data_IF_941009107295
#
_entry.id   IF_941009107295
#
_cell.length_a   1.000
_cell.length_b   1.000
_cell.length_c   1.000
_cell.angle_alpha   90.00
_cell.angle_beta   90.00
_cell.angle_gamma   90.00
#
_symmetry.space_group_name_H-M   'P 1'
#
loop_
_entity.id
_entity.type
_entity.pdbx_description
1 polymer ?
#
# COMPACT_ATOMS: atom_id res chain seq x y z
N UNK A 1 34.43 13.32 4.16
CA UNK A 1 34.01 12.40 4.63
C UNK A 1 33.55 11.54 4.28
N UNK A 2 34.34 10.18 3.61
CA UNK A 2 34.02 8.42 2.51
C UNK A 2 32.53 8.54 3.22
N UNK A 3 31.09 8.15 2.32
CA UNK A 3 30.28 7.15 2.55
C UNK A 3 30.67 6.06 2.61
N UNK A 4 30.02 5.78 4.35
CA UNK A 4 30.66 4.03 4.94
C UNK A 4 29.37 3.18 3.83
N UNK A 5 29.61 2.19 3.50
CA UNK A 5 28.56 1.25 2.84
C UNK A 5 28.24 0.62 4.29
N UNK A 6 27.27 0.51 4.87
CA UNK A 6 26.72 -0.46 5.72
C UNK A 6 26.95 -1.58 5.84
N UNK A 7 27.60 -2.35 6.82
CA UNK A 7 27.60 -3.20 6.78
C UNK A 7 26.97 -4.19 7.81
N UNK A 8 25.86 -5.35 7.10
CA UNK A 8 24.97 -5.85 7.99
C UNK A 8 25.25 -6.96 8.16
N UNK A 9 26.10 -7.37 8.99
CA UNK A 9 26.02 -8.48 10.41
C UNK A 9 25.31 -8.58 11.01
N UNK A 10 24.62 -7.69 11.55
CA UNK A 10 23.38 -7.78 12.80
C UNK A 10 22.44 -6.60 12.19
N UNK A 11 21.57 -6.77 11.25
CA UNK A 11 20.29 -5.75 11.27
C UNK A 11 19.56 -6.32 9.56
N UNK A 12 18.15 -6.13 10.24
CA UNK A 12 17.06 -7.04 9.49
C UNK A 12 16.86 -5.67 8.31
N UNK A 13 16.60 -6.02 7.26
CA UNK A 13 16.61 -5.02 5.76
C UNK A 13 14.97 -5.35 5.59
N UNK A 14 14.46 -4.60 5.17
CA UNK A 14 13.13 -4.42 4.95
C UNK A 14 12.63 -3.53 4.02
N UNK A 15 11.82 -3.95 2.40
CA UNK A 15 11.06 -3.50 1.79
C UNK A 15 9.96 -3.61 1.78
N UNK A 16 8.99 -2.14 2.01
CA UNK A 16 7.76 -2.01 2.54
C UNK A 16 7.14 -1.10 1.63
N UNK A 17 5.73 -1.60 1.01
CA UNK A 17 4.60 -0.42 0.94
C UNK A 17 4.82 0.87 1.43
N UNK A 18 4.66 2.08 0.81
CA UNK A 18 4.70 3.46 1.48
C UNK A 18 4.16 3.49 2.38
N UNK A 19 2.57 2.68 2.65
CA UNK A 19 1.84 3.45 3.18
C UNK A 19 1.88 2.35 4.29
N UNK A 20 2.66 1.09 4.25
CA UNK A 20 3.24 0.67 5.67
C UNK A 20 4.14 1.56 7.14
N UNK A 21 5.30 2.01 6.23
CA UNK A 21 6.26 2.26 6.32
C UNK A 21 6.22 3.15 7.91
N UNK A 22 5.50 4.17 7.73
CA UNK A 22 4.83 4.83 9.08
C UNK A 22 4.66 3.84 10.12
N UNK A 23 3.81 2.99 10.44
CA UNK A 23 3.46 2.08 11.27
C UNK A 23 4.77 1.06 11.26
N UNK A 24 5.88 0.12 10.67
CA UNK A 24 6.18 -0.56 10.73
C UNK A 24 7.97 0.18 11.42
N UNK A 25 7.81 1.45 11.14
CA UNK A 25 9.26 2.30 11.77
C UNK A 25 8.45 2.35 13.20
N UNK A 26 7.52 2.81 13.46
CA UNK A 26 6.87 2.36 15.28
C UNK A 26 7.69 1.07 15.28
N UNK A 27 6.95 -0.09 14.59
CA UNK A 27 7.01 -0.93 15.44
C UNK A 27 8.97 -1.86 15.08
N UNK A 28 9.26 -0.84 14.78
CA UNK A 28 10.54 -1.25 15.10
C UNK A 28 11.90 -0.53 15.98
N UNK A 29 10.89 0.54 16.14
CA UNK A 29 11.70 1.29 17.70
C UNK A 29 11.43 0.82 18.98
N UNK A 30 9.91 0.47 19.18
CA UNK A 30 9.55 -0.54 20.26
C UNK A 30 10.28 -1.52 20.02
N UNK A 31 10.48 -2.53 18.83
CA UNK A 31 11.10 -3.84 18.73
C UNK A 31 12.34 -3.62 19.67
N UNK A 32 13.00 -2.76 19.24
CA UNK A 32 14.35 -2.45 19.49
C UNK A 32 14.60 -2.65 20.98
N UNK A 33 13.76 -1.42 21.36
CA UNK A 33 13.97 -0.61 22.64
C UNK A 33 13.63 -1.96 23.91
N UNK A 34 12.91 -2.64 23.16
CA UNK A 34 12.25 -4.04 24.36
C UNK A 34 12.57 -4.98 24.04
N UNK A 35 12.94 -5.69 23.45
CA UNK A 35 13.32 -7.13 22.80
C UNK A 35 14.95 -6.95 22.24
N UNK A 36 15.46 -6.10 21.60
CA UNK A 36 16.48 -6.27 20.58
C UNK A 36 17.43 -5.16 20.43
N UNK A 37 17.70 -4.49 21.13
CA UNK A 37 18.38 -2.44 21.31
C UNK A 37 19.37 -3.25 20.55
N UNK A 38 20.35 -3.98 20.15
CA UNK A 38 21.54 -4.52 19.17
C UNK A 38 21.30 -4.81 17.96
N UNK A 39 20.09 -5.02 17.25
CA UNK A 39 19.65 -4.78 16.29
C UNK A 39 19.25 -3.38 15.85
N UNK A 40 19.62 -3.44 14.13
CA UNK A 40 19.75 -2.19 13.39
C UNK A 40 17.90 -2.94 12.49
N UNK A 41 17.50 -1.99 12.16
CA UNK A 41 16.40 -2.15 10.80
C UNK A 41 16.29 -0.95 10.04
N UNK A 42 16.61 -1.90 8.62
CA UNK A 42 16.55 -0.33 7.43
C UNK A 42 15.54 -0.80 6.75
N UNK A 43 14.79 0.01 6.49
CA UNK A 43 13.19 0.52 5.70
C UNK A 43 14.10 1.01 4.31
N UNK A 44 13.26 0.36 3.41
CA UNK A 44 13.21 0.97 2.02
C UNK A 44 11.23 0.87 1.22
N UNK A 45 11.44 1.56 1.37
CA UNK A 45 9.89 2.57 1.59
C UNK A 45 9.55 2.42 -0.25
N UNK A 46 8.53 1.94 -0.87
CA UNK A 46 8.11 2.21 -2.05
C UNK A 46 6.84 1.57 -2.39
N UNK A 47 6.34 2.05 -3.77
CA UNK A 47 5.33 1.39 -4.07
C UNK A 47 5.42 -0.21 -4.43
N UNK A 48 4.71 -1.07 -3.90
CA UNK A 48 4.56 -2.49 -3.79
C UNK A 48 5.02 -3.50 -5.38
N UNK A 49 4.82 -3.06 -6.03
CA UNK A 49 5.28 -3.78 -7.40
C UNK A 49 6.76 -3.55 -7.24
N UNK A 50 7.20 -2.13 -6.88
CA UNK A 50 8.81 -1.88 -7.05
C UNK A 50 9.28 -2.84 -5.95
N UNK A 51 8.63 -2.87 -5.07
CA UNK A 51 9.52 -3.38 -3.89
C UNK A 51 9.72 -5.57 -4.01
N UNK A 52 8.67 -5.98 -4.84
CA UNK A 52 8.90 -7.17 -5.52
C UNK A 52 9.76 -6.79 -6.27
N UNK A 53 9.89 -6.27 -7.52
CA UNK A 53 10.94 -6.18 -8.68
C UNK A 53 12.15 -6.08 -7.75
N UNK A 54 12.40 -5.08 -6.83
CA UNK A 54 14.18 -5.05 -6.58
C UNK A 54 14.15 -6.59 -6.38
N UNK A 55 13.72 -7.90 -5.69
CA UNK A 55 13.91 -8.42 -5.23
C UNK A 55 14.34 -9.88 -6.50
N UNK A 56 13.18 -9.72 -7.77
CA UNK A 56 12.91 -10.54 -8.74
C UNK A 56 13.35 -10.44 -9.65
N UNK A 57 13.54 -8.98 -10.47
CA UNK A 57 14.23 -8.41 -11.18
C UNK A 57 15.61 -8.22 -10.87
N UNK A 58 15.68 -7.31 -10.11
CA UNK A 58 17.63 -6.58 -9.79
C UNK A 58 18.23 -7.47 -8.96
N UNK A 59 17.83 -8.59 -8.47
CA UNK A 59 18.41 -9.44 -7.31
C UNK A 59 19.01 -9.33 -5.77
N UNK A 60 18.25 -7.99 -5.39
CA UNK A 60 18.20 -7.08 -5.04
C UNK A 60 17.87 -8.24 -3.01
N UNK A 61 19.29 -8.03 -2.24
CA UNK A 61 18.69 -8.88 -0.65
C UNK A 61 17.76 -8.25 0.06
N UNK A 62 17.05 -8.84 0.59
CA UNK A 62 16.12 -8.29 2.11
C UNK A 62 16.06 -9.33 2.80
N UNK A 63 15.43 -8.98 3.73
CA UNK A 63 14.88 -9.97 4.80
C UNK A 63 13.42 -10.29 4.61
N UNK A 64 12.64 -9.02 4.92
CA UNK A 64 11.34 -8.90 4.97
C UNK A 64 10.68 -8.41 3.77
N UNK A 65 9.54 -8.57 3.12
CA UNK A 65 8.75 -7.97 2.29
C UNK A 65 7.23 -7.33 3.17
N UNK A 66 6.92 -6.31 2.89
CA UNK A 66 5.79 -6.17 3.50
C UNK A 66 4.67 -5.01 2.61
N UNK A 67 3.88 -5.43 1.92
CA UNK A 67 3.43 -5.13 0.63
C UNK A 67 1.66 -4.45 1.14
N UNK A 68 1.10 -3.76 0.06
CA UNK A 68 -0.35 -3.89 0.12
C UNK A 68 -1.14 -4.05 -0.66
N UNK A 69 -0.82 -4.86 -1.18
CA UNK A 69 -1.41 -6.18 -2.08
C UNK A 69 -0.47 -7.68 -2.14
N UNK A 70 -1.39 -8.25 -0.82
CA UNK A 70 -1.32 -10.11 -0.75
C UNK A 70 -0.97 -10.60 -2.43
N UNK A 71 -1.68 -10.13 -3.58
CA UNK A 71 -1.96 -11.16 -4.32
C UNK A 71 -0.74 -10.78 -5.36
N UNK A 72 -0.19 -9.54 -5.23
CA UNK A 72 1.23 -9.32 -5.44
C UNK A 72 2.66 -10.87 -5.40
N UNK A 73 2.29 -11.34 -3.66
CA UNK A 73 2.94 -12.37 -3.90
C UNK A 73 2.53 -13.32 -4.48
N UNK A 74 1.72 -13.75 -4.72
CA UNK A 74 1.33 -15.17 -5.84
C UNK A 74 1.59 -15.11 -6.82
N UNK A 75 2.27 -13.95 -7.59
CA UNK A 75 1.71 -13.20 -8.87
C UNK A 75 3.39 -13.49 -9.51
N UNK A 76 4.32 -12.91 -8.31
CA UNK A 76 5.83 -13.02 -8.40
C UNK A 76 6.96 -13.55 -7.76
N UNK A 77 6.11 -13.79 -6.21
CA UNK A 77 7.34 -14.18 -5.59
C UNK A 77 7.11 -15.93 -5.37
N UNK A 78 5.69 -16.33 -4.64
CA UNK A 78 5.14 -17.57 -4.14
C UNK A 78 5.64 -18.53 -6.27
N UNK A 79 5.82 -19.50 -5.95
CA UNK A 79 6.90 -20.48 -4.49
C UNK A 79 8.45 -19.97 -4.75
N UNK A 80 8.81 -19.12 -5.80
CA UNK A 80 10.37 -19.22 -5.95
C UNK A 80 10.90 -18.47 -5.05
N UNK A 81 10.41 -17.32 -4.13
CA UNK A 81 11.19 -16.26 -3.41
C UNK A 81 10.98 -16.21 -1.77
N UNK A 82 9.65 -17.24 -2.26
CA UNK A 82 8.89 -17.44 -0.67
C UNK A 82 7.99 -18.02 -0.70
N UNK A 83 7.66 -18.99 0.19
CA UNK A 83 7.15 -20.27 0.53
C UNK A 83 5.70 -20.12 1.39
N UNK A 84 5.88 -18.86 1.69
CA UNK A 84 4.47 -18.35 2.69
C UNK A 84 4.22 -16.83 2.65
N UNK A 85 3.33 -16.37 2.94
CA UNK A 85 3.00 -14.87 3.50
C UNK A 85 1.72 -14.71 4.47
N UNK A 86 1.78 -13.42 5.34
CA UNK A 86 0.95 -13.36 6.07
C UNK A 86 0.23 -12.15 6.03
N UNK A 87 -1.35 -12.57 5.57
CA UNK A 87 -2.01 -10.97 5.89
C UNK A 87 -2.34 -10.73 7.24
N UNK A 88 -2.15 -9.33 7.45
CA UNK A 88 -1.75 -8.93 8.88
C UNK A 88 -3.11 -7.41 8.90
N UNK A 89 -3.40 -6.71 8.28
CA UNK A 89 -3.73 -5.52 7.98
C UNK A 89 -4.72 -5.27 6.86
N UNK A 90 -5.64 -4.61 6.74
CA UNK A 90 -6.26 -4.16 5.81
C UNK A 90 -6.56 -2.85 5.76
N UNK A 91 -7.24 -1.74 4.89
CA UNK A 91 -7.62 -0.71 4.83
C UNK A 91 -8.79 -0.11 3.98
N UNK A 92 -8.71 1.10 3.28
CA UNK A 92 -9.96 1.29 1.80
C UNK A 92 -9.52 2.85 1.14
N UNK A 93 -9.66 2.93 0.62
CA UNK A 93 -9.52 4.17 -0.56
C UNK A 93 -10.25 4.80 0.23
N UNK A 94 -10.00 6.47 0.19
CA UNK A 94 -10.20 7.39 0.26
C UNK A 94 -10.05 8.40 -0.59
N UNK A 95 -10.18 10.30 -0.88
CA UNK A 95 -10.09 11.00 -1.80
C UNK A 95 -9.37 11.97 -0.50
N UNK A 96 -8.58 12.39 -0.15
CA UNK A 96 -7.37 12.99 0.55
C UNK A 96 -7.39 14.81 -0.03
N UNK A 97 -7.74 15.84 1.24
CA UNK A 97 -7.83 17.30 0.81
C UNK A 97 -6.88 17.98 1.82
N UNK A 98 -6.77 19.03 1.63
CA UNK A 98 -6.87 20.54 2.62
C UNK A 98 -7.82 20.87 2.73
N UNK A 99 -8.00 22.13 3.34
CA UNK A 99 -8.52 23.26 3.46
C UNK A 99 -8.01 24.58 2.74
N UNK A 100 -6.96 24.19 1.81
CA UNK A 100 -6.54 25.36 0.96
C UNK A 100 -7.09 24.15 -0.48
N UNK A 101 -7.65 22.70 -1.10
CA UNK A 101 -8.16 22.71 -1.80
C UNK A 101 -9.24 23.28 -2.40
N UNK A 102 -9.91 23.85 -4.03
CA UNK A 102 -10.68 24.14 -4.80
C UNK A 102 -11.73 23.14 -4.02
N UNK A 103 -13.05 24.39 -3.81
CA UNK A 103 -14.10 23.29 -3.84
C UNK A 103 -14.59 22.93 -2.25
N UNK A 104 -13.32 22.58 -1.42
CA UNK A 104 -13.12 21.55 -0.23
C UNK A 104 -14.36 22.02 0.95
N UNK A 105 -15.21 23.14 0.42
CA UNK A 105 -16.43 23.05 1.36
C UNK A 105 -17.49 22.94 0.83
N UNK A 106 -17.67 22.34 -0.61
CA UNK A 106 -19.13 21.43 -1.45
C UNK A 106 -18.68 20.46 -1.70
N UNK A 107 -17.28 19.80 -1.43
CA UNK A 107 -16.95 18.40 -1.89
C UNK A 107 -17.80 17.53 -0.24
N UNK A 108 -18.33 16.25 -0.74
CA UNK A 108 -18.62 15.01 -0.07
C UNK A 108 -18.92 14.02 -0.77
N UNK A 109 -19.20 13.24 0.26
CA UNK A 109 -19.12 11.36 -0.54
C UNK A 109 -20.51 11.66 -1.69
N UNK A 110 -21.16 12.15 -1.71
CA UNK A 110 -22.66 12.19 -2.65
C UNK A 110 -22.28 12.64 -4.14
N UNK A 111 -21.12 13.74 -3.73
CA UNK A 111 -20.58 14.81 -5.10
C UNK A 111 -19.10 14.56 -5.44
N UNK A 112 -18.52 14.12 -4.57
CA UNK A 112 -16.92 14.23 -5.01
C UNK A 112 -16.76 13.90 -6.51
N UNK A 113 -16.92 12.71 -7.13
CA UNK A 113 -17.07 12.73 -8.46
C UNK A 113 -17.36 13.48 -9.56
N UNK A 114 -18.13 14.45 -8.90
CA UNK A 114 -18.58 16.05 -10.24
C UNK A 114 -18.15 17.32 -9.87
N UNK A 115 -17.48 16.72 -8.59
CA UNK A 115 -16.29 18.10 -7.94
C UNK A 115 -15.00 18.04 -9.13
N UNK A 116 -14.26 16.65 -9.03
CA UNK A 116 -13.35 16.27 -9.45
C UNK A 116 -13.12 16.61 -11.25
N UNK A 117 -14.24 16.86 -11.69
CA UNK A 117 -14.45 16.90 -13.11
C UNK A 117 -14.11 18.39 -13.36
N UNK A 118 -14.55 19.45 -12.67
CA UNK A 118 -14.45 20.71 -12.80
C UNK A 118 -13.36 20.93 -13.51
N UNK A 119 -13.08 21.97 -14.37
CA UNK A 119 -11.79 22.21 -14.98
C UNK A 119 -10.72 23.10 -13.90
N UNK A 120 -11.46 23.55 -12.96
CA UNK A 120 -10.36 24.01 -12.28
C UNK A 120 -10.05 23.17 -11.17
N UNK A 121 -10.53 22.44 -11.10
CA UNK A 121 -10.23 21.05 -10.08
C UNK A 121 -8.87 20.29 -10.34
N UNK A 122 -7.64 20.06 -9.53
CA UNK A 122 -6.90 19.14 -10.07
C UNK A 122 -6.48 17.88 -9.02
N UNK A 123 -6.23 16.69 -9.17
CA UNK A 123 -6.10 15.49 -8.52
C UNK A 123 -5.38 14.68 -9.31
N UNK A 124 -4.79 14.11 -8.33
CA UNK A 124 -4.02 12.74 -8.82
C UNK A 124 -3.41 11.66 -7.72
N UNK A 125 -2.64 10.65 -8.43
CA UNK A 125 -2.99 9.37 -7.69
C UNK A 125 -1.31 9.47 -7.82
N UNK A 126 -1.23 7.91 -7.19
CA UNK A 126 0.40 7.08 -7.68
C UNK A 126 0.48 6.73 -9.09
N UNK A 127 1.86 6.08 -9.39
CA UNK A 127 1.66 5.52 -10.29
C UNK A 127 2.05 3.89 -10.25
N UNK A 128 0.19 3.33 -11.11
CA UNK A 128 -0.03 2.27 -11.44
C UNK A 128 0.97 1.47 -11.62
N UNK A 129 1.83 1.64 -12.55
CA UNK A 129 3.22 0.27 -12.62
C UNK A 129 3.97 0.41 -11.97
N UNK A 130 4.04 0.73 -10.15
CA UNK A 130 4.68 0.64 -9.57
C UNK A 130 3.43 0.63 -8.25
N UNK A 131 2.47 1.04 -7.81
CA UNK A 131 2.08 1.28 -6.58
C UNK A 131 0.56 0.53 -6.82
N UNK A 132 0.11 -0.09 -5.56
CA UNK A 132 -0.78 -0.10 -5.83
C UNK A 132 -2.20 0.56 -5.12
N UNK A 133 -1.92 1.75 -4.35
CA UNK A 133 -2.78 3.15 -4.68
C UNK A 133 -3.14 3.43 -5.87
N UNK A 134 -1.89 3.52 -6.94
CA UNK A 134 -2.62 4.14 -8.53
C UNK A 134 -3.38 3.12 -9.03
N UNK A 135 -3.24 1.62 -8.99
CA UNK A 135 -3.90 0.62 -9.64
C UNK A 135 -5.33 0.51 -9.34
N UNK A 136 -5.48 0.45 -7.46
CA UNK A 136 -6.51 0.83 -7.25
C UNK A 136 -7.29 2.14 -7.88
N UNK A 137 -7.10 3.14 -7.71
CA UNK A 137 -7.86 4.78 -8.05
C UNK A 137 -8.15 4.01 -9.24
N UNK A 138 -7.18 3.91 -10.45
CA UNK A 138 -8.22 3.47 -11.39
C UNK A 138 -9.76 2.35 -11.25
N UNK A 139 -9.46 1.12 -10.42
CA UNK A 139 -10.35 0.35 -10.34
C UNK A 139 -11.37 1.10 -9.38
N UNK A 140 -11.12 1.81 -8.71
CA UNK A 140 -12.25 3.09 -7.84
C UNK A 140 -12.98 3.72 -9.07
N UNK A 141 -12.56 4.11 -10.13
CA UNK A 141 -12.88 4.84 -10.90
C UNK A 141 -14.21 4.13 -11.60
N UNK A 142 -13.42 2.66 -12.14
CA UNK A 142 -14.21 2.31 -12.95
C UNK A 142 -15.76 1.95 -12.07
N UNK A 143 -15.32 1.63 -10.80
CA UNK A 143 -16.57 0.79 -10.10
C UNK A 143 -17.29 2.02 -9.28
N UNK A 144 -16.84 3.55 -9.93
CA UNK A 144 -17.42 4.76 -9.19
C UNK A 144 -18.78 4.93 -10.60
N UNK A 145 -18.12 5.06 -11.54
CA UNK A 145 -19.15 4.92 -13.17
C UNK A 145 -20.13 3.75 -13.02
N UNK A 146 -20.43 2.76 -12.30
CA UNK A 146 -21.15 1.67 -12.28
C UNK A 146 -21.98 1.94 -10.86
N UNK A 147 -21.65 2.43 -9.80
CA UNK A 147 -22.08 2.88 -8.46
C UNK A 147 -23.22 3.87 -8.85
N UNK A 148 -22.84 4.98 -9.70
CA UNK A 148 -23.08 6.51 -9.48
C UNK A 148 -23.86 6.07 -10.93
N UNK A 149 -24.20 5.33 -11.73
CA UNK A 149 -24.72 4.95 -13.02
C UNK A 149 -24.32 6.01 -14.25
N UNK A 150 -23.12 6.04 -14.07
CA UNK A 150 -22.63 7.27 -14.82
C UNK A 150 -21.18 6.62 -16.36
N UNK A 151 -21.88 6.12 -17.11
CA UNK A 151 -21.36 5.70 -18.38
C UNK A 151 -20.50 6.20 -18.73
N UNK A 152 -19.12 6.22 -18.40
CA UNK A 152 -17.75 6.45 -18.79
C UNK A 152 -16.82 7.41 -18.04
N UNK A 153 -17.20 8.00 -16.24
CA UNK A 153 -17.15 8.53 -15.67
C UNK A 153 -15.87 8.04 -15.42
N UNK A 154 -15.39 6.54 -15.82
CA UNK A 154 -13.75 6.91 -15.57
C UNK A 154 -12.83 6.66 -16.89
N UNK A 155 -13.58 7.04 -17.62
CA UNK A 155 -12.61 7.46 -19.04
C UNK A 155 -12.72 8.68 -18.72
N UNK A 156 -13.44 10.13 -18.31
CA UNK A 156 -13.52 11.20 -17.56
C UNK A 156 -12.30 11.36 -16.85
N UNK A 157 -12.18 10.52 -15.86
CA UNK A 157 -11.31 11.14 -14.94
C UNK A 157 -9.82 10.67 -15.32
N UNK A 158 -9.90 9.67 -16.00
CA UNK A 158 -8.49 9.50 -17.11
C UNK A 158 -7.82 10.53 -17.80
N UNK A 159 -9.00 11.13 -18.37
CA UNK A 159 -8.57 11.87 -19.16
C UNK A 159 -8.09 13.46 -18.32
N UNK A 160 -8.96 14.05 -17.15
CA UNK A 160 -9.08 14.99 -17.35
C UNK A 160 -7.68 14.85 -16.02
N UNK A 161 -7.20 13.95 -15.27
CA UNK A 161 -5.84 13.85 -14.69
C UNK A 161 -4.46 13.79 -15.23
N UNK A 162 -4.48 15.27 -14.95
CA UNK A 162 -2.92 15.53 -15.96
C UNK A 162 -1.68 14.37 -15.90
N UNK A 163 -1.12 13.96 -16.76
CA UNK A 163 0.41 13.17 -16.61
C UNK A 163 1.12 13.99 -15.56
N UNK A 164 0.92 15.04 -15.50
CA UNK A 164 2.16 15.34 -14.54
C UNK A 164 1.66 15.10 -12.44
N UNK A 165 0.04 14.93 -12.59
CA UNK A 165 -0.01 14.67 -11.15
C UNK A 165 -0.40 13.25 -11.06
N UNK A 166 0.66 12.19 -11.78
CA UNK A 166 0.89 11.06 -11.24
C UNK A 166 1.90 10.86 -10.40
N UNK A 167 2.26 10.64 -9.41
CA UNK A 167 3.95 10.54 -8.54
C UNK A 167 3.93 9.16 -8.52
N UNK A 168 5.73 8.48 -8.67
CA UNK A 168 5.65 7.03 -8.34
C UNK A 168 5.75 6.98 -7.01
N UNK A 169 5.86 8.06 -5.90
CA UNK A 169 5.67 7.88 -4.38
C UNK A 169 4.98 8.60 -4.10
N UNK A 170 3.95 8.13 -2.59
CA UNK A 170 3.05 8.01 -2.05
C UNK A 170 3.41 9.71 -1.83
N UNK A 171 4.70 9.72 -0.96
CA UNK A 171 5.27 10.47 0.01
C UNK A 171 4.93 12.32 -1.08
N UNK A 172 5.63 11.93 -2.32
CA UNK A 172 5.58 13.41 -3.07
C UNK A 172 4.42 13.57 -3.39
N UNK A 173 3.48 12.71 -3.60
CA UNK A 173 1.82 13.26 -3.76
C UNK A 173 1.28 13.79 -2.62
N UNK A 174 1.43 13.26 -1.15
CA UNK A 174 1.12 14.21 -0.27
C UNK A 174 1.74 15.35 0.58
N UNK A 175 3.25 15.24 0.02
CA UNK A 175 3.48 16.93 -0.24
C UNK A 175 3.07 18.16 -1.29
N UNK A 176 2.84 17.09 -2.34
CA UNK A 176 2.18 18.13 -3.39
C UNK A 176 0.66 18.82 -3.19
N UNK A 177 0.07 17.56 -2.33
CA UNK A 177 -0.91 18.13 -2.25
C UNK A 177 -1.23 19.47 -0.62
N UNK A 178 -0.11 18.63 0.04
CA UNK A 178 -0.13 19.65 1.33
C UNK A 178 -0.13 20.94 1.04
N UNK A 179 1.03 20.97 -0.06
CA UNK A 179 1.68 22.92 -0.44
C UNK A 179 0.78 22.91 -1.32
N UNK A 180 -0.54 22.51 -1.56
CA UNK A 180 -1.64 22.88 -2.70
C UNK A 180 -1.37 23.08 -4.47
N UNK A 181 -0.02 22.26 -4.39
CA UNK A 181 -0.27 22.22 -6.09
C UNK A 181 -1.48 21.31 -6.72
N UNK A 182 -1.75 20.48 -5.75
CA UNK A 182 -2.87 19.64 -6.19
C UNK A 182 -4.10 19.89 -5.32
N UNK A 183 -5.45 19.74 -5.78
CA UNK A 183 -5.86 20.05 -4.79
C UNK A 183 -6.78 18.39 -4.12
N UNK A 184 -6.81 17.54 -5.21
CA UNK A 184 -7.28 15.99 -4.04
C UNK A 184 -6.53 14.91 -4.53
N UNK A 185 -6.38 13.99 -3.13
CA UNK A 185 -5.37 12.58 -4.40
C UNK A 185 -6.29 11.52 -3.61
N UNK A 186 -6.10 10.73 -4.83
CA UNK A 186 -6.60 9.13 -4.08
C UNK A 186 -5.29 8.57 -2.99
N UNK A 187 -5.64 8.00 -2.31
CA UNK A 187 -5.08 7.47 -1.38
C UNK A 187 -5.61 6.53 -0.19
N UNK A 188 -5.07 5.82 0.78
CA UNK A 188 -5.97 5.04 1.50
C UNK A 188 -6.04 5.79 2.86
N UNK A 189 -6.96 5.53 3.78
CA UNK A 189 -6.99 5.94 4.65
C UNK A 189 -6.13 6.32 5.94
N UNK A 190 -5.45 5.39 5.95
CA UNK A 190 -4.31 5.40 6.86
C UNK A 190 -2.98 6.15 6.57
N UNK A 191 -2.98 6.97 4.93
CA UNK A 191 -2.17 7.60 4.97
C UNK A 191 -2.44 9.23 5.14
N UNK A 192 -3.75 9.33 4.73
CA UNK A 192 -4.51 10.80 5.30
C UNK A 192 -4.06 11.07 6.52
N UNK A 193 -4.83 9.63 8.15
CA UNK A 193 -4.72 10.35 8.78
C UNK A 193 -2.88 10.43 9.24
N UNK A 194 -2.15 9.07 8.78
CA UNK A 194 -0.16 9.75 9.11
C UNK A 194 0.40 10.65 8.47
N UNK A 195 -0.89 11.29 7.85
CA UNK A 195 -0.75 12.81 7.08
C UNK A 195 -1.62 13.82 7.57
N UNK A 196 -1.84 13.70 9.01
CA UNK A 196 -2.84 14.73 9.12
C UNK A 196 -3.61 15.59 8.27
N UNK A 197 -4.20 15.02 7.16
CA UNK A 197 -4.96 15.10 6.06
C UNK A 197 -6.50 15.14 6.29
N UNK A 198 -7.36 15.66 5.60
CA UNK A 198 -8.86 15.46 5.84
C UNK A 198 -8.88 14.43 4.27
N UNK A 199 -9.84 13.85 4.69
CA UNK A 199 -10.45 13.36 3.50
C UNK A 199 -12.09 12.74 3.50
N UNK A 200 -12.38 12.61 1.93
CA UNK A 200 -14.10 11.95 2.04
C UNK A 200 -13.58 10.52 1.75
N UNK A 201 -14.81 9.97 2.51
CA UNK A 201 -15.32 8.62 2.65
C UNK A 201 -15.77 8.31 1.27
N UNK A 202 -15.53 6.75 1.00
CA UNK A 202 -16.03 6.53 -0.58
C UNK A 202 -16.89 5.41 -0.18
N UNK A 203 -17.80 5.31 -1.05
CA UNK A 203 -18.95 4.41 -0.76
C UNK A 203 -18.42 2.98 -0.23
N UNK A 204 -18.32 1.86 0.43
CA UNK A 204 -18.15 0.48 0.64
C UNK A 204 -17.93 0.23 -0.82
N UNK A 205 -19.16 -0.20 -1.48
CA UNK A 205 -18.82 -0.52 -2.69
C UNK A 205 -18.20 -0.62 -3.40
N UNK A 206 -17.25 0.73 -3.17
CA UNK A 206 -16.15 0.94 -4.26
C UNK A 206 -14.45 1.51 -4.12
N UNK A 207 -14.57 1.77 -2.27
CA UNK A 207 -13.48 1.62 -1.83
C UNK A 207 -12.73 0.33 -1.42
N UNK A 208 -13.19 -0.47 -1.95
CA UNK A 208 -12.45 -1.63 -1.99
C UNK A 208 -11.49 -1.96 -0.60
N UNK A 209 -12.82 -1.90 0.11
CA UNK A 209 -12.50 -2.12 1.75
C UNK A 209 -13.13 -3.06 2.52
N UNK A 210 -14.26 -3.77 2.02
CA UNK A 210 -15.02 -4.66 2.58
C UNK A 210 -15.38 -6.24 1.72
N UNK A 211 -14.66 -7.17 2.54
CA UNK A 211 -14.68 -8.63 2.06
C UNK A 211 -16.39 -8.93 1.18
N UNK A 212 -17.51 -8.37 1.61
CA UNK A 212 -18.90 -8.66 1.25
C UNK A 212 -19.04 -7.62 -0.29
N UNK A 213 -17.97 -7.21 -1.01
CA UNK A 213 -18.42 -6.64 -2.04
C UNK A 213 -17.02 -7.10 -2.88
N UNK A 214 -16.50 -8.08 -2.49
CA UNK A 214 -15.33 -9.06 -3.73
C UNK A 214 -16.00 -9.35 -5.13
N UNK A 215 -16.85 -9.82 -5.26
CA UNK A 215 -17.39 -10.10 -6.65
C UNK A 215 -17.82 -8.46 -7.44
N UNK A 216 -18.20 -7.52 -6.57
CA UNK A 216 -18.43 -6.26 -7.47
C UNK A 216 -17.35 -6.18 -7.36
N UNK A 217 -16.03 -5.82 -6.39
CA UNK A 217 -14.74 -4.91 -7.02
C UNK A 217 -13.86 -5.73 -8.14
N UNK A 218 -14.04 -7.01 -8.40
CA UNK A 218 -13.44 -8.06 -9.40
C UNK A 218 -13.86 -7.66 -10.43
N UNK A 219 -15.24 -6.64 -10.60
CA UNK A 219 -15.87 -6.25 -12.07
C UNK A 219 -14.84 -5.13 -12.38
N UNK A 220 -14.32 -4.96 -11.35
CA UNK A 220 -12.72 -3.49 -12.02
C UNK A 220 -11.44 -4.10 -12.11
N UNK A 221 -11.03 -4.12 -14.10
CA UNK A 221 -10.15 -4.72 -14.00
C UNK A 221 -8.72 -3.50 -14.52
N UNK A 222 -7.27 -3.63 -14.26
CA UNK A 222 -6.42 -3.08 -14.86
C UNK A 222 -4.97 -3.49 -15.21
N UNK A 223 -4.97 -2.65 -16.00
CA UNK A 223 -3.63 -3.90 -17.03
C UNK A 223 -2.08 -2.61 -16.22
N UNK A 224 -1.31 -3.30 -15.32
CA UNK A 224 0.08 -2.79 -15.07
C UNK A 224 0.87 -3.33 -15.79
N UNK A 225 1.79 -2.96 -16.08
CA UNK A 225 3.23 -3.68 -16.21
C UNK A 225 3.65 -4.50 -15.26
N UNK A 226 4.05 -5.80 -16.11
CA UNK A 226 4.77 -7.07 -15.17
C UNK A 226 6.02 -7.25 -15.64
N UNK A 227 6.87 -8.27 -15.29
CA UNK A 227 7.90 -8.39 -15.52
C UNK A 227 8.45 -8.73 -17.02
N UNK A 228 9.93 -7.67 -17.28
CA UNK A 228 10.29 -8.02 -18.03
C UNK A 228 9.46 -7.33 -19.81
N UNK A 229 8.87 -6.14 -18.57
CA UNK A 229 7.61 -5.60 -19.67
C UNK A 229 6.01 -6.00 -20.38
N UNK A 230 6.23 -7.31 -19.68
CA UNK A 230 4.76 -7.90 -20.16
C UNK A 230 3.77 -7.12 -19.61
N UNK A 231 2.25 -7.88 -19.79
CA UNK A 231 0.97 -6.78 -18.90
C UNK A 231 0.74 -8.00 -17.96
N UNK A 232 0.17 -7.15 -16.98
CA UNK A 232 -0.21 -7.92 -15.68
C UNK A 232 -1.61 -7.28 -15.78
N UNK A 233 -2.75 -8.00 -15.26
CA UNK A 233 -4.15 -7.80 -15.22
C UNK A 233 -4.10 -7.58 -14.03
N UNK A 234 -4.29 -6.72 -13.07
CA UNK A 234 -4.37 -6.37 -11.85
C UNK A 234 -6.03 -6.49 -11.22
N UNK A 235 -6.74 -7.31 -11.03
CA UNK A 235 -8.49 -7.46 -10.60
C UNK A 235 -8.91 -7.00 -9.17
N UNK A 236 -9.80 -6.59 -9.17
CA UNK A 236 -10.21 -5.08 -7.75
C UNK A 236 -10.88 -6.78 -6.98
N UNK A 237 -9.69 -6.20 -5.71
CA UNK A 237 -10.28 -7.26 -4.26
C UNK A 237 -10.30 -6.17 -3.49
N UNK A 238 -10.83 -6.86 -2.26
CA UNK A 238 -10.62 -6.23 -0.86
C UNK A 238 -8.99 -5.65 -0.99
N UNK A 239 -8.77 -4.47 0.03
CA UNK A 239 -7.31 -3.90 0.26
C UNK A 239 -6.74 -4.93 1.65
N UNK A 240 -5.45 -5.78 1.24
CA UNK A 240 -4.97 -6.56 2.41
C UNK A 240 -3.98 -6.35 2.07
N UNK A 241 -3.05 -6.07 3.22
CA UNK A 241 -1.62 -6.18 3.53
C UNK A 241 -1.12 -7.17 3.74
N UNK A 242 -0.19 -7.90 2.99
CA UNK A 242 1.07 -8.72 3.97
C UNK A 242 2.31 -8.62 3.87
N UNK A 243 2.68 -9.62 4.36
CA UNK A 243 4.26 -9.78 4.29
C UNK A 243 5.00 -11.06 4.64
N UNK A 244 5.72 -11.04 4.21
CA UNK A 244 7.06 -12.66 4.10
C UNK A 244 8.02 -12.43 4.63
N UNK A 245 8.69 -13.25 5.16
CA UNK A 245 10.79 -13.40 4.92
C UNK A 245 10.88 -14.68 3.53
N UNK A 246 11.95 -13.65 2.70
CA UNK A 246 12.27 -13.84 1.82
C UNK A 246 13.08 -15.51 2.09
N UNK A 247 12.88 -16.79 0.84
CA UNK A 247 13.52 -18.03 1.62
C UNK A 247 14.81 -17.69 1.36
N UNK A 248 15.81 -16.73 0.79
CA UNK A 248 17.24 -16.76 0.88
C UNK A 248 17.59 -15.57 1.79
N UNK A 249 16.74 -14.84 2.83
CA UNK A 249 16.96 -13.86 3.52
C UNK A 249 18.40 -14.19 4.56
N UNK A 250 19.37 -13.07 4.26
CA UNK A 250 20.48 -12.66 5.67
C UNK A 250 20.45 -13.57 6.56
N UNK A 251 19.21 -12.96 6.90
CA UNK A 251 19.33 -12.55 8.66
C UNK A 251 17.48 -13.61 9.02
N UNK A 252 17.73 -14.62 8.24
CA UNK A 252 16.35 -15.47 8.52
C UNK A 252 15.74 -15.29 9.62
N UNK A 253 16.50 -15.78 10.52
CA UNK A 253 16.09 -16.10 12.55
C UNK A 253 15.50 -14.99 12.96
N UNK A 254 16.40 -13.80 12.74
CA UNK A 254 15.85 -12.65 13.28
C UNK A 254 14.74 -11.70 12.42
N UNK A 255 14.92 -12.01 11.62
CA UNK A 255 13.62 -11.77 10.71
C UNK A 255 12.12 -12.22 10.85
N UNK A 256 12.28 -13.56 11.15
CA UNK A 256 10.97 -14.32 11.71
C UNK A 256 11.08 -14.00 13.20
N UNK A 257 11.75 -13.96 14.04
CA UNK A 257 11.55 -12.67 15.33
C UNK A 257 11.04 -11.31 14.79
N UNK A 258 11.49 -10.50 14.30
CA UNK A 258 10.46 -9.09 14.07
C UNK A 258 9.34 -9.35 13.44
N UNK A 259 8.58 -10.70 12.94
CA UNK A 259 8.06 -10.56 12.45
C UNK A 259 6.71 -11.41 13.03
N UNK A 260 7.47 -11.98 13.81
CA UNK A 260 6.07 -12.31 15.08
C UNK A 260 6.33 -11.24 16.04
N UNK A 261 6.98 -10.25 16.05
CA UNK A 261 6.47 -8.96 16.77
C UNK A 261 5.56 -7.93 16.16
N UNK A 262 5.62 -8.19 14.82
CA UNK A 262 4.58 -7.06 14.05
C UNK A 262 3.16 -7.98 14.34
N UNK A 263 3.34 -9.46 14.25
CA UNK A 263 2.10 -9.98 14.48
C UNK A 263 1.14 -9.71 15.55
N UNK A 264 2.25 -9.76 16.55
CA UNK A 264 2.10 -9.98 17.87
C UNK A 264 1.03 -8.62 18.46
N UNK A 265 0.43 -8.33 19.72
CA UNK A 265 -0.63 -7.89 20.31
C UNK A 265 0.39 -6.11 20.32
N UNK A 266 1.26 -6.40 20.24
CA UNK A 266 1.87 -4.18 20.48
C UNK A 266 2.08 -3.92 18.62
N UNK A 267 2.71 -5.20 18.06
CA UNK A 267 2.62 -4.53 16.71
C UNK A 267 1.28 -4.17 16.35
N UNK A 268 0.24 -5.00 16.51
CA UNK A 268 -0.83 -4.62 16.10
C UNK A 268 -1.66 -3.55 16.36
N UNK A 269 -1.36 -3.17 17.66
CA UNK A 269 -1.51 -1.87 18.21
C UNK A 269 -1.23 -0.91 17.68
N UNK A 270 0.20 -0.65 17.11
CA UNK A 270 0.77 0.24 16.44
C UNK A 270 -0.11 0.27 15.00
N UNK A 271 -0.21 -1.07 14.48
CA UNK A 271 -0.97 -1.03 13.26
C UNK A 271 -2.37 -0.27 13.34
N UNK A 272 -3.16 -0.59 14.21
CA UNK A 272 -4.61 0.23 14.98
C UNK A 272 -4.04 1.56 14.60
N UNK A 273 -3.42 2.46 15.52
CA UNK A 273 -2.92 3.50 15.84
C UNK A 273 -2.41 4.36 14.84
N UNK A 274 -2.06 3.40 13.57
CA UNK A 274 -1.38 4.20 12.22
C UNK A 274 -2.71 4.15 11.43
N UNK A 275 -3.84 3.78 11.96
CA UNK A 275 -5.26 3.80 11.26
C UNK A 275 -5.09 3.15 9.94
N UNK A 276 -4.88 1.62 10.34
CA UNK A 276 -5.08 0.56 9.54
C UNK A 276 -6.12 -0.39 10.54
N UNK A 277 -6.41 -1.37 9.88
CA UNK A 277 -7.55 -2.27 10.67
C UNK A 277 -6.76 -3.66 10.73
N UNK A 278 -6.15 -3.91 11.94
CA UNK A 278 -5.41 -5.55 11.93
C UNK A 278 -6.69 -6.52 11.47
N UNK A 279 -5.59 -7.66 11.04
CA UNK A 279 -6.10 -9.25 11.34
C UNK A 279 -5.71 -9.70 11.52
N UNK A 280 -6.75 -9.84 12.87
CA UNK A 280 -6.04 -10.81 14.43
C UNK A 280 -6.70 -11.99 14.59
N UNK A 281 -6.54 -13.19 14.59
CA UNK A 281 -5.21 -13.52 14.28
C UNK A 281 -4.73 -13.38 12.83
N UNK A 282 -3.45 -13.25 12.44
CA UNK A 282 -2.84 -13.13 10.74
C UNK A 282 -3.52 -14.31 10.58
N UNK A 283 -3.66 -14.27 8.80
CA UNK A 283 -4.35 -15.17 7.80
C UNK A 283 -2.82 -15.47 7.12
N UNK A 284 -2.49 -16.98 6.76
CA UNK A 284 -1.30 -17.20 6.20
C UNK A 284 -1.99 -17.83 5.13
N UNK A 285 -1.23 -17.59 3.63
CA UNK A 285 -1.63 -18.48 2.79
C UNK A 285 -1.15 -19.78 2.22
N UNK A 286 -0.09 -20.33 3.20
CA UNK A 286 0.32 -21.47 3.35
C UNK A 286 0.89 -22.07 4.76
N UNK A 287 0.01 -22.77 5.47
CA UNK A 287 0.18 -22.46 7.01
C UNK A 287 1.37 -23.59 7.20
N UNK A 288 1.31 -25.03 6.69
CA UNK A 288 2.21 -25.83 6.64
C UNK A 288 3.91 -25.52 6.01
N UNK A 289 4.08 -24.49 5.54
CA UNK A 289 5.51 -24.24 4.97
C UNK A 289 5.65 -22.80 5.77
N UNK A 290 4.87 -22.41 7.01
CA UNK A 290 4.89 -21.15 7.75
C UNK A 290 5.99 -21.83 8.77
N UNK A 291 6.89 -20.72 9.29
CA UNK A 291 7.80 -21.55 10.47
C UNK A 291 6.85 -21.17 11.84
N UNK A 292 7.07 -22.18 12.44
CA UNK A 292 5.85 -22.69 13.44
C UNK A 292 5.98 -21.98 14.77
N UNK A 293 7.17 -21.11 14.89
CA UNK A 293 7.04 -20.00 15.53
C UNK A 293 6.03 -18.78 14.93
N UNK A 294 5.63 -19.02 14.41
CA UNK A 294 4.19 -17.53 13.75
C UNK A 294 2.62 -17.95 13.65
N UNK A 295 2.49 -19.39 13.52
CA UNK A 295 0.94 -19.91 13.54
C UNK A 295 0.50 -19.92 15.27
#
# INVERSE_FOLDING_TARGET
MASGALSPDNGIIVFTAGSLNPALQEIARVFRKSHRPEVDIFFEASGSLDCVRKVTEQGRKVDIIAIADFSIFEQFMVPHYSDWYAMFATNRMVLCYTKASRLYTKINSDNWYRILLDKEVSYAHTNPNLDPAGYRTLMVWQLAAKHYKQPGLDRAFSQSCAREWIYDRATDLMEALKNGLIDYAFEYASVAQQNNLEYIELPVEINLSNPKYTELYQSARVNTSGPQGSIVEQIGKPIVYALTVVNNAPHKDLAIEFVRFILGTVGQSIIESAGLLGIIPARFNNPANTPTGLL
#
